data_IF_973510657389
#
_entry.id   IF_973510657389
#
_cell.length_a   1.000
_cell.length_b   1.000
_cell.length_c   1.000
_cell.angle_alpha   90.00
_cell.angle_beta   90.00
_cell.angle_gamma   90.00
#
_symmetry.space_group_name_H-M   'P 1'
#
loop_
_entity.id
_entity.type
_entity.pdbx_description
1 polymer ?
#
# COMPACT_ATOMS: atom_id res chain seq x y z
N UNK A 1 -4.61 28.73 -18.06
CA UNK A 1 -5.12 27.94 -18.55
C UNK A 1 -6.23 27.34 -17.69
N UNK A 2 -7.71 27.06 -18.12
CA UNK A 2 -8.47 26.35 -17.05
C UNK A 2 -8.16 24.87 -17.32
N UNK A 3 -7.51 24.13 -17.83
CA UNK A 3 -7.80 22.46 -18.19
C UNK A 3 -6.20 21.93 -18.41
N UNK A 4 -5.49 22.59 -17.08
CA UNK A 4 -3.95 21.32 -17.28
C UNK A 4 -4.20 19.81 -16.88
N UNK A 5 -5.04 19.24 -18.06
CA UNK A 5 -5.58 17.83 -18.19
C UNK A 5 -3.88 17.10 -18.31
N UNK A 6 -3.73 16.26 -17.69
CA UNK A 6 -2.38 14.96 -18.02
C UNK A 6 -3.07 14.22 -17.99
N UNK A 7 -2.40 13.93 -19.32
CA UNK A 7 -3.34 12.04 -19.59
C UNK A 7 -2.19 11.12 -20.29
N UNK A 8 -2.58 10.09 -19.63
CA UNK A 8 -1.35 9.05 -19.68
C UNK A 8 -1.74 8.25 -20.89
N UNK A 9 -1.45 7.36 -21.97
CA UNK A 9 -1.87 6.78 -22.29
C UNK A 9 -1.83 5.23 -21.96
N UNK A 10 -2.54 4.28 -22.37
CA UNK A 10 -2.64 2.65 -21.67
C UNK A 10 -1.50 2.11 -22.12
N UNK A 11 -0.64 1.22 -21.43
CA UNK A 11 0.62 0.92 -21.43
C UNK A 11 1.71 1.36 -21.34
N UNK A 12 1.82 2.77 -21.01
CA UNK A 12 2.88 3.85 -20.87
C UNK A 12 3.29 3.67 -19.33
N UNK A 13 4.63 3.73 -19.40
CA UNK A 13 5.84 4.28 -18.21
C UNK A 13 6.22 5.21 -18.37
N UNK A 14 6.03 5.86 -16.89
CA UNK A 14 6.54 7.23 -16.36
C UNK A 14 7.81 6.65 -15.57
N UNK A 15 9.03 7.00 -16.27
CA UNK A 15 10.10 6.72 -15.46
C UNK A 15 10.76 8.37 -14.70
N UNK A 16 11.41 8.10 -13.56
CA UNK A 16 12.28 9.68 -13.29
C UNK A 16 13.63 8.98 -12.68
N UNK A 17 14.62 9.08 -12.94
CA UNK A 17 15.83 8.36 -12.19
C UNK A 17 15.54 9.21 -10.55
N UNK A 18 15.22 10.18 -9.97
CA UNK A 18 15.22 10.68 -8.58
C UNK A 18 13.25 11.20 -8.16
N UNK A 19 12.61 11.65 -8.15
CA UNK A 19 11.26 11.49 -7.73
C UNK A 19 10.59 11.80 -9.15
N UNK A 20 9.40 11.42 -9.19
CA UNK A 20 8.26 11.49 -9.99
C UNK A 20 7.33 12.38 -9.39
N UNK A 21 6.64 13.41 -9.61
CA UNK A 21 6.11 14.30 -9.55
C UNK A 21 5.02 14.26 -10.73
N UNK A 22 3.46 14.27 -9.70
CA UNK A 22 2.43 14.32 -11.21
C UNK A 22 1.44 15.75 -10.22
N UNK A 23 1.00 16.41 -10.87
CA UNK A 23 0.52 17.64 -10.93
C UNK A 23 -0.22 18.26 -11.92
N UNK A 24 -1.08 18.08 -12.06
CA UNK A 24 -2.61 18.45 -13.10
C UNK A 24 -2.37 20.06 -12.33
N UNK A 25 -2.37 20.71 -11.44
CA UNK A 25 -2.37 22.11 -10.89
C UNK A 25 -4.34 22.29 -10.99
N UNK A 26 -4.77 22.53 -12.38
CA UNK A 26 -6.22 23.18 -12.13
C UNK A 26 -7.07 21.94 -12.78
N UNK A 27 -6.06 20.70 -13.10
CA UNK A 27 -7.14 19.79 -14.43
C UNK A 27 -7.12 18.40 -13.55
N UNK A 28 -7.33 17.31 -14.53
CA UNK A 28 -7.26 16.01 -13.95
C UNK A 28 -6.38 14.90 -14.82
N UNK A 29 -5.60 14.52 -14.22
CA UNK A 29 -4.84 13.09 -14.30
C UNK A 29 -5.21 12.12 -14.71
N UNK A 30 -5.66 11.32 -15.86
CA UNK A 30 -6.03 10.11 -16.37
C UNK A 30 -5.25 9.41 -16.90
N UNK A 31 -5.45 7.92 -16.64
CA UNK A 31 -4.73 6.62 -17.54
C UNK A 31 -5.69 6.31 -18.13
N UNK A 32 -5.53 5.82 -19.82
CA UNK A 32 -6.72 5.59 -20.77
C UNK A 32 -6.50 3.75 -20.63
N UNK A 33 -5.48 3.23 -19.66
CA UNK A 33 -5.72 2.03 -19.65
C UNK A 33 -4.67 1.71 -18.66
N UNK A 34 -4.21 0.62 -19.02
CA UNK A 34 -2.61 0.49 -17.60
C UNK A 34 -1.55 1.39 -17.64
N UNK A 35 -0.65 1.75 -16.32
CA UNK A 35 -0.02 2.45 -16.45
C UNK A 35 0.87 2.45 -15.51
N UNK A 36 2.11 2.31 -15.64
CA UNK A 36 3.18 2.25 -14.68
C UNK A 36 4.32 3.64 -14.26
N UNK A 37 4.50 4.00 -13.52
CA UNK A 37 5.24 4.88 -12.68
C UNK A 37 6.43 4.25 -11.65
N UNK A 38 7.35 4.93 -12.80
CA UNK A 38 8.88 4.58 -11.79
C UNK A 38 9.40 5.47 -11.54
N UNK A 39 10.23 5.53 -10.38
CA UNK A 39 10.94 6.55 -9.62
C UNK A 39 12.10 6.02 -8.58
N UNK A 40 13.40 6.64 -8.77
CA UNK A 40 14.16 5.70 -7.60
C UNK A 40 14.20 6.68 -6.76
N UNK A 41 13.94 7.73 -6.19
CA UNK A 41 13.45 8.08 -4.71
C UNK A 41 12.12 8.90 -4.51
N UNK A 42 11.02 7.79 -4.73
CA UNK A 42 9.85 8.63 -4.74
C UNK A 42 8.88 8.71 -5.25
N UNK A 43 7.29 8.47 -6.17
CA UNK A 43 6.36 8.83 -6.60
C UNK A 43 5.21 9.91 -5.82
N UNK A 44 5.13 11.03 -6.51
CA UNK A 44 4.27 12.00 -5.53
C UNK A 44 2.84 12.19 -6.13
N UNK A 45 1.90 11.72 -6.28
CA UNK A 45 0.84 12.32 -6.79
C UNK A 45 0.33 13.55 -5.75
N UNK A 46 0.32 14.42 -6.41
CA UNK A 46 0.28 15.63 -6.16
C UNK A 46 -0.82 16.15 -6.36
N UNK A 47 -1.60 15.49 -7.18
CA UNK A 47 -2.92 15.44 -7.64
C UNK A 47 -3.94 14.51 -7.82
N UNK A 48 -5.14 14.32 -8.11
CA UNK A 48 -5.83 12.71 -8.46
C UNK A 48 -5.65 11.95 -9.47
N UNK A 49 -5.21 11.02 -9.56
CA UNK A 49 -4.65 10.16 -10.77
C UNK A 49 -5.92 9.16 -10.73
N UNK A 50 -7.21 9.10 -11.97
CA UNK A 50 -7.78 7.85 -12.56
C UNK A 50 -7.02 7.44 -13.48
N UNK A 51 -6.61 5.98 -13.39
CA UNK A 51 -6.59 4.94 -14.26
C UNK A 51 -7.45 4.10 -14.81
N UNK A 52 -7.93 3.61 -16.22
CA UNK A 52 -8.43 2.97 -16.21
C UNK A 52 -8.27 1.22 -16.40
N UNK A 53 -7.24 1.23 -16.05
CA UNK A 53 -6.47 -0.26 -16.10
C UNK A 53 -5.79 -0.41 -15.12
N UNK A 54 -4.60 -1.63 -14.55
CA UNK A 54 -3.87 -2.49 -13.81
C UNK A 54 -2.88 -0.98 -13.68
N UNK A 55 -2.10 -0.75 -12.24
CA UNK A 55 -1.62 0.49 -12.01
C UNK A 55 -0.67 -0.15 -11.62
N UNK A 56 0.62 -0.04 -11.70
CA UNK A 56 2.27 -0.14 -11.40
C UNK A 56 2.89 1.03 -10.61
N UNK A 57 3.27 0.83 -9.68
CA UNK A 57 4.11 1.94 -9.01
C UNK A 57 5.49 1.14 -8.30
N UNK A 58 6.42 1.85 -8.65
CA UNK A 58 7.86 1.50 -8.55
C UNK A 58 8.48 2.78 -7.76
N UNK A 59 8.19 2.94 -6.60
CA UNK A 59 8.67 4.30 -6.16
C UNK A 59 10.22 4.46 -5.78
N UNK A 60 11.15 3.08 -5.76
CA UNK A 60 12.30 2.75 -5.46
C UNK A 60 12.69 2.23 -6.26
N UNK A 61 13.30 2.20 -7.14
CA UNK A 61 13.88 1.57 -8.71
C UNK A 61 15.14 0.92 -8.42
N UNK A 62 15.89 1.99 -7.14
CA UNK A 62 17.58 1.20 -7.32
C UNK A 62 17.75 0.76 -6.03
N UNK A 63 16.45 0.47 -4.94
CA UNK A 63 16.29 -0.15 -3.97
C UNK A 63 17.78 0.20 -2.87
N UNK A 64 17.64 1.54 -2.34
CA UNK A 64 18.54 2.47 -1.89
C UNK A 64 17.59 2.20 -0.52
N UNK A 65 16.77 1.96 -0.24
CA UNK A 65 16.19 2.51 1.47
C UNK A 65 15.70 3.91 0.85
N UNK A 66 15.27 4.41 -0.04
CA UNK A 66 14.79 5.98 0.22
C UNK A 66 13.55 5.93 -1.07
N UNK A 67 12.74 5.78 -1.26
CA UNK A 67 11.48 6.14 -1.98
C UNK A 67 10.22 6.06 -1.51
N UNK A 68 9.93 7.07 -1.28
CA UNK A 68 8.30 7.33 -0.52
C UNK A 68 7.28 7.45 -1.85
N UNK A 69 6.10 6.54 -1.85
CA UNK A 69 4.81 6.66 -2.42
C UNK A 69 4.30 7.34 -2.09
N UNK A 70 3.18 8.70 -2.26
CA UNK A 70 2.73 9.51 -2.01
C UNK A 70 1.70 9.56 -2.52
N UNK A 71 0.48 9.50 -1.81
CA UNK A 71 -0.60 10.12 -2.39
C UNK A 71 -1.26 11.64 -1.29
N UNK A 72 -1.32 12.46 -2.13
CA UNK A 72 -1.72 14.21 -1.01
C UNK A 72 -3.00 14.14 -0.60
N UNK A 73 -3.09 15.01 0.49
CA UNK A 73 -4.26 14.68 0.87
C UNK A 73 -5.29 15.72 0.42
N UNK A 74 -6.43 14.94 0.73
CA UNK A 74 -7.54 15.47 -0.05
C UNK A 74 -7.39 15.34 -1.95
N UNK A 75 -6.33 13.84 -2.58
CA UNK A 75 -6.22 13.61 -3.36
C UNK A 75 -6.87 12.03 -3.70
N UNK A 76 -7.04 11.42 -4.38
CA UNK A 76 -7.54 10.00 -4.80
C UNK A 76 -6.64 9.35 -5.91
N UNK A 77 -5.97 8.46 -5.46
CA UNK A 77 -5.52 7.12 -6.76
C UNK A 77 -6.70 6.48 -7.16
N UNK A 78 -7.23 6.21 -8.24
CA UNK A 78 -8.32 5.23 -8.50
C UNK A 78 -8.38 4.29 -9.77
N UNK A 79 -8.15 2.67 -9.49
CA UNK A 79 -7.64 1.99 -10.87
C UNK A 79 -9.41 1.96 -11.54
N UNK A 80 -10.50 2.23 -11.16
CA UNK A 80 -11.26 1.84 -11.44
C UNK A 80 -11.69 0.25 -11.63
N UNK A 81 -11.59 -0.24 -10.58
CA UNK A 81 -11.84 -1.68 -10.22
C UNK A 81 -10.68 -2.08 -11.10
N UNK A 82 -9.28 -1.99 -11.27
CA UNK A 82 -8.16 -2.69 -11.42
C UNK A 82 -6.64 -2.77 -10.66
N UNK A 83 -6.21 -3.63 -10.36
CA UNK A 83 -4.95 -3.55 -9.55
C UNK A 83 -4.16 -2.93 -9.16
N UNK A 84 -3.80 -2.06 -7.85
CA UNK A 84 -2.73 -1.81 -7.94
C UNK A 84 -1.31 -2.33 -7.17
N UNK A 85 -0.44 -2.58 -7.60
CA UNK A 85 0.68 -2.74 -7.11
C UNK A 85 1.70 -1.70 -6.47
N UNK A 86 2.04 -1.35 -5.60
CA UNK A 86 2.96 -0.68 -5.03
C UNK A 86 4.54 -1.42 -4.67
N UNK A 87 5.28 -0.51 -4.86
CA UNK A 87 6.71 -0.92 -4.48
C UNK A 87 7.25 0.13 -3.96
N UNK A 88 8.06 0.23 -2.79
CA UNK A 88 8.21 1.41 -2.18
C UNK A 88 9.23 1.10 -1.46
N UNK A 89 10.26 1.90 -0.47
CA UNK A 89 10.73 2.32 0.93
C UNK A 89 9.67 2.17 1.77
N UNK A 90 8.81 3.52 1.38
CA UNK A 90 7.56 4.09 2.43
C UNK A 90 6.55 4.14 1.80
N UNK A 91 5.09 4.24 2.71
CA UNK A 91 3.87 4.92 1.78
C UNK A 91 3.54 6.50 2.63
N UNK A 92 3.18 7.19 2.10
CA UNK A 92 2.10 8.18 2.79
C UNK A 92 1.05 8.58 1.77
N UNK A 93 -0.35 7.91 2.65
CA UNK A 93 -1.11 8.10 2.07
C UNK A 93 -2.17 8.51 3.32
N UNK A 94 -1.98 10.08 2.78
CA UNK A 94 -2.21 11.01 3.25
C UNK A 94 -3.80 11.45 2.59
N UNK A 95 -3.77 11.16 1.08
CA UNK A 95 -5.15 11.32 0.39
C UNK A 95 -5.81 10.07 0.13
N UNK A 96 -6.41 9.25 -0.58
CA UNK A 96 -6.96 7.40 -0.86
C UNK A 96 -6.57 7.59 -2.00
N UNK A 97 -6.70 5.98 -1.45
CA UNK A 97 -6.34 4.82 -2.97
C UNK A 97 -7.74 4.27 -2.75
N UNK A 98 -8.81 4.22 -4.31
CA UNK A 98 -9.65 3.06 -4.54
C UNK A 98 -9.50 2.31 -5.89
N UNK A 99 -9.15 0.97 -5.93
CA UNK A 99 -9.19 0.23 -6.10
C UNK A 99 -10.64 -0.78 -6.50
N UNK A 100 -11.59 -0.15 -5.61
CA UNK A 100 -13.11 -0.82 -6.32
C UNK A 100 -13.14 -2.11 -5.66
N UNK A 101 -13.54 -2.75 -6.67
CA UNK A 101 -13.47 -4.56 -6.99
C UNK A 101 -12.10 -4.88 -6.97
N UNK A 102 -11.42 -4.86 -7.33
CA UNK A 102 -9.84 -5.15 -7.68
C UNK A 102 -9.63 -4.95 -6.05
N UNK A 103 -8.13 -5.84 -6.05
CA UNK A 103 -6.84 -5.67 -5.06
C UNK A 103 -5.85 -4.86 -5.07
N UNK A 104 -5.32 -4.61 -4.05
CA UNK A 104 -4.09 -3.71 -3.79
C UNK A 104 -3.16 -4.40 -3.31
N UNK A 105 -1.79 -4.30 -3.81
CA UNK A 105 -0.43 -4.70 -3.06
C UNK A 105 0.33 -3.90 -2.52
N UNK A 106 0.89 -3.80 -0.92
CA UNK A 106 2.48 -3.18 -1.21
C UNK A 106 3.24 -3.63 -0.34
N UNK A 107 4.32 -3.13 -1.04
CA UNK A 107 5.42 -4.34 -1.31
C UNK A 107 6.70 -2.75 -0.54
N UNK A 108 7.52 -3.74 0.42
CA UNK A 108 8.78 -2.94 0.72
C UNK A 108 10.01 -3.46 -0.64
N UNK A 109 10.28 -2.14 -0.73
CA UNK A 109 11.32 -2.15 -1.84
C UNK A 109 12.78 -3.17 -1.16
N UNK A 110 13.31 -2.87 -0.55
CA UNK A 110 14.77 -3.25 -0.33
C UNK A 110 14.74 -4.32 0.96
N UNK A 111 13.84 -4.61 1.04
CA UNK A 111 13.68 -5.86 2.05
C UNK A 111 13.48 -5.79 3.41
N UNK A 112 13.23 -4.53 3.58
CA UNK A 112 12.99 -3.80 4.73
C UNK A 112 12.32 -4.34 6.16
N UNK A 113 11.75 -3.32 7.14
CA UNK A 113 11.19 -4.23 8.05
C UNK A 113 9.92 -3.36 8.00
N UNK A 114 8.55 -3.99 8.23
CA UNK A 114 7.09 -3.29 7.88
C UNK A 114 6.29 -2.99 8.96
N UNK A 115 5.92 -2.11 9.30
CA UNK A 115 4.96 -1.61 10.48
C UNK A 115 3.44 -1.44 10.04
N UNK A 116 2.63 -1.47 10.81
CA UNK A 116 1.40 -1.75 10.26
C UNK A 116 0.73 -0.63 11.94
N UNK A 117 -0.62 0.38 11.80
CA UNK A 117 -0.81 1.16 12.64
C UNK A 117 0.05 1.79 13.67
N UNK A 118 0.60 1.78 15.06
CA UNK A 118 1.43 2.19 15.45
C UNK A 118 2.90 2.14 15.68
N UNK A 119 2.98 0.96 14.69
CA UNK A 119 4.60 0.71 14.67
C UNK A 119 5.48 1.29 13.64
N UNK A 120 6.63 2.11 14.03
CA UNK A 120 7.28 2.30 12.93
C UNK A 120 8.18 1.70 12.45
N UNK A 121 8.39 1.41 10.84
CA UNK A 121 9.39 0.47 10.80
C UNK A 121 9.96 1.24 9.52
N UNK A 122 10.69 1.05 8.45
CA UNK A 122 10.76 1.34 7.27
C UNK A 122 9.88 1.97 6.54
N UNK A 123 8.77 0.57 5.68
CA UNK A 123 7.64 0.94 5.76
C UNK A 123 6.49 0.87 6.59
N UNK A 124 5.73 1.89 6.87
CA UNK A 124 5.07 1.76 8.03
C UNK A 124 3.49 2.61 7.44
N UNK A 125 3.02 1.83 7.52
CA UNK A 125 1.49 1.79 6.93
C UNK A 125 0.42 1.81 8.63
N UNK A 126 0.82 3.50 8.74
CA UNK A 126 -0.52 3.92 9.95
C UNK A 126 -1.71 2.84 9.56
N UNK A 127 -2.96 2.98 11.35
CA UNK A 127 -3.88 2.96 11.08
C UNK A 127 -5.10 4.15 9.92
N UNK A 128 -4.61 5.15 9.75
CA UNK A 128 -4.97 6.28 9.22
C UNK A 128 -5.11 5.78 7.85
N UNK A 129 -3.76 5.91 7.49
CA UNK A 129 -3.18 5.29 6.05
C UNK A 129 -3.98 4.05 5.55
N UNK A 130 -4.52 2.62 6.25
CA UNK A 130 -4.88 1.39 6.08
C UNK A 130 -5.96 2.30 5.76
N UNK A 131 -6.89 3.10 6.54
CA UNK A 131 -8.50 3.52 6.18
C UNK A 131 -8.65 4.36 5.10
N UNK A 132 -7.27 4.73 4.54
CA UNK A 132 -7.56 5.49 3.30
C UNK A 132 -7.48 4.52 1.66
N UNK A 133 -7.59 3.18 2.14
CA UNK A 133 -7.59 2.49 1.33
C UNK A 133 -8.80 1.82 1.41
N UNK A 134 -9.60 1.67 -0.03
CA UNK A 134 -10.65 1.26 -0.90
C UNK A 134 -10.24 0.05 -1.12
N UNK A 135 -10.60 -1.32 -1.32
CA UNK A 135 -10.66 -2.12 -2.26
C UNK A 135 -11.08 -3.45 -1.57
N UNK A 136 -10.87 -4.26 -2.48
CA UNK A 136 -11.60 -6.04 -2.17
C UNK A 136 -10.71 -6.74 -1.36
N UNK A 137 -9.13 -6.58 -1.19
CA UNK A 137 -8.28 -7.27 -0.59
C UNK A 137 -6.95 -6.43 -0.79
N UNK A 138 -6.11 -6.46 0.38
CA UNK A 138 -4.73 -6.04 0.39
C UNK A 138 -3.94 -6.70 0.95
N UNK A 139 -2.95 -6.88 0.15
CA UNK A 139 -1.57 -7.41 0.44
C UNK A 139 -0.58 -6.73 0.76
N UNK A 140 0.32 -7.09 2.20
CA UNK A 140 1.14 -6.27 2.70
C UNK A 140 2.26 -6.95 2.82
N UNK A 141 3.45 -6.90 2.00
CA UNK A 141 4.39 -7.74 2.15
C UNK A 141 4.89 -9.02 0.97
N UNK A 142 5.93 -9.45 1.39
CA UNK A 142 5.78 -11.29 0.19
C UNK A 142 6.91 -11.57 1.05
N UNK A 143 8.38 -12.24 0.15
CA UNK A 143 8.75 -13.11 0.47
C UNK A 143 10.66 -12.65 0.60
N UNK A 144 10.18 -11.30 0.56
CA UNK A 144 11.81 -10.61 0.27
C UNK A 144 11.77 -9.65 1.57
N UNK A 145 10.83 -9.39 2.43
CA UNK A 145 10.72 -8.16 3.17
C UNK A 145 11.18 -9.40 5.00
N UNK A 146 12.00 -8.18 5.97
CA UNK A 146 11.90 -8.37 6.67
C UNK A 146 10.87 -8.71 7.81
N UNK A 147 10.25 -8.54 9.03
CA UNK A 147 10.23 -9.22 9.99
C UNK A 147 8.64 -7.84 9.85
N UNK A 148 7.52 -7.84 10.43
CA UNK A 148 6.43 -7.39 10.38
C UNK A 148 5.87 -7.41 12.12
N UNK A 149 5.48 -5.88 12.59
CA UNK A 149 5.47 -5.95 13.35
C UNK A 149 3.70 -5.00 13.50
N UNK A 150 2.84 -5.23 14.41
CA UNK A 150 1.12 -5.02 14.27
C UNK A 150 1.25 -4.43 15.17
N UNK A 151 0.20 -3.10 15.45
CA UNK A 151 0.06 -2.60 16.68
C UNK A 151 -0.99 -1.58 16.85
N UNK A 152 -2.04 -1.90 17.16
CA UNK A 152 -3.20 -1.59 17.85
C UNK A 152 -3.97 -0.86 16.31
N UNK A 153 -4.22 -1.64 15.03
CA UNK A 153 -5.15 -1.58 14.19
C UNK A 153 -6.92 -1.80 14.25
N UNK A 154 -7.39 -0.49 14.71
CA UNK A 154 -8.54 -0.95 15.02
C UNK A 154 -9.90 -1.79 13.81
N UNK A 155 -10.88 -2.03 14.01
CA UNK A 155 -12.16 -2.31 13.23
C UNK A 155 -11.73 -1.53 12.22
N UNK A 156 -12.62 -0.04 12.41
CA UNK A 156 -12.10 0.98 11.62
C UNK A 156 -11.23 1.45 10.78
N UNK A 157 -9.56 1.08 10.82
CA UNK A 157 -9.07 1.32 9.72
C UNK A 157 -9.26 0.17 8.75
N UNK A 158 -9.20 -0.89 9.16
CA UNK A 158 -9.82 -2.60 8.06
C UNK A 158 -10.83 -2.27 7.56
N UNK A 159 -12.15 -1.74 7.43
CA UNK A 159 -13.65 -1.28 7.13
C UNK A 159 -13.52 -1.26 5.71
N UNK A 160 -12.90 -0.70 5.17
CA UNK A 160 -12.82 -0.63 3.28
C UNK A 160 -11.80 -1.29 2.76
N UNK A 161 -11.40 -2.27 3.35
CA UNK A 161 -11.03 -3.51 2.61
C UNK A 161 -12.17 -4.79 3.07
N UNK A 162 -12.81 -4.65 1.77
CA UNK A 162 -14.08 -5.49 1.69
C UNK A 162 -13.86 -6.79 1.88
N UNK A 163 -13.00 -7.62 1.92
CA UNK A 163 -12.80 -9.00 1.60
C UNK A 163 -10.75 -9.22 2.76
N UNK A 164 -10.15 -9.57 2.32
CA UNK A 164 -8.94 -10.27 3.37
C UNK A 164 -8.05 -9.25 2.84
N UNK A 165 -7.43 -8.81 4.14
CA UNK A 165 -6.29 -8.04 4.67
C UNK A 165 -5.10 -9.24 4.88
N UNK A 166 -3.85 -9.63 4.02
CA UNK A 166 -2.99 -10.69 4.41
C UNK A 166 -2.05 -9.99 4.17
N UNK A 167 -1.11 -10.13 5.76
CA UNK A 167 -0.15 -10.02 5.73
C UNK A 167 0.66 -10.95 5.87
N UNK A 168 2.03 -10.54 4.73
CA UNK A 168 3.14 -12.05 4.29
C UNK A 168 4.70 -11.39 4.78
N UNK A 169 5.44 -11.72 5.94
CA UNK A 169 6.23 -12.16 5.90
C UNK A 169 7.23 -13.57 5.59
N UNK A 170 7.17 -13.91 4.28
CA UNK A 170 7.46 -15.42 4.26
C UNK A 170 8.63 -15.82 3.70
N UNK A 171 9.96 -14.83 4.12
CA UNK A 171 11.01 -15.24 4.42
C UNK A 171 11.46 -15.70 5.05
N UNK A 172 12.11 -16.73 4.75
CA UNK A 172 12.97 -17.99 6.12
C UNK A 172 12.85 -17.51 7.50
N UNK A 173 13.32 -16.20 7.61
CA UNK A 173 14.08 -15.70 8.78
C UNK A 173 13.05 -14.98 9.53
N UNK A 174 12.43 -14.23 8.36
CA UNK A 174 11.04 -12.90 8.94
C UNK A 174 9.73 -13.82 9.87
N UNK A 175 9.63 -12.46 10.56
CA UNK A 175 8.53 -13.46 11.61
C UNK A 175 7.22 -12.06 11.68
N UNK A 176 5.96 -12.68 12.01
CA UNK A 176 5.24 -11.43 12.15
C UNK A 176 4.87 -11.30 13.50
N UNK A 177 4.92 -9.93 14.33
CA UNK A 177 4.30 -9.87 15.52
C UNK A 177 3.26 -8.91 15.82
N UNK A 178 2.49 -8.61 16.91
CA UNK A 178 1.35 -8.60 17.19
C UNK A 178 1.77 -8.32 18.66
N UNK A 179 2.03 -7.05 18.85
CA UNK A 179 2.46 -6.12 19.99
C UNK A 179 1.82 -5.09 20.70
N UNK A 180 1.92 -4.51 22.10
CA UNK A 180 1.84 -3.04 22.46
C UNK A 180 0.18 -3.50 22.92
N UNK A 181 -0.89 -3.08 22.00
CA UNK A 181 -2.16 -3.05 21.18
C UNK A 181 -2.67 -4.04 20.75
N UNK A 182 -4.30 -3.83 20.85
CA UNK A 182 -4.80 -4.96 20.63
C UNK A 182 -5.18 -4.45 19.48
N UNK A 183 -5.24 -5.43 18.65
CA UNK A 183 -5.96 -5.38 16.90
C UNK A 183 -7.29 -6.44 16.69
N UNK A 184 -7.85 -5.21 15.67
CA UNK A 184 -9.10 -6.23 15.15
C UNK A 184 -9.21 -5.53 13.75
N UNK A 185 -9.77 -6.27 13.22
CA UNK A 185 -9.59 -6.42 11.03
C UNK A 185 -10.70 -7.38 10.92
N UNK A 186 -11.35 -6.60 9.85
CA UNK A 186 -12.38 -7.31 8.80
C UNK A 186 -12.32 -8.66 8.79
N UNK A 187 -11.06 -9.12 8.56
CA UNK A 187 -10.93 -10.50 7.98
C UNK A 187 -9.44 -10.70 7.43
N UNK A 188 -8.25 -11.01 8.34
CA UNK A 188 -7.05 -11.43 8.23
C UNK A 188 -6.57 -12.86 8.12
N UNK A 189 -5.33 -12.43 6.72
CA UNK A 189 -4.66 -13.67 7.20
C UNK A 189 -3.52 -13.46 7.38
N UNK A 190 -2.55 -14.01 7.69
CA UNK A 190 -0.61 -13.77 8.55
C UNK A 190 -0.21 -14.97 8.00
N UNK A 191 0.95 -14.62 7.52
CA UNK A 191 2.35 -15.91 7.05
C UNK A 191 3.30 -15.26 7.16
N UNK A 192 4.01 -15.74 7.92
CA UNK A 192 5.18 -16.14 8.45
C UNK A 192 6.43 -17.03 7.87
N UNK A 193 7.37 -16.74 7.34
CA UNK A 193 8.64 -18.21 6.69
C UNK A 193 8.94 -18.37 8.27
N UNK A 194 8.92 -17.84 9.52
CA UNK A 194 9.68 -17.69 10.67
C UNK A 194 8.92 -18.34 12.23
N UNK A 195 8.13 -17.26 12.37
CA UNK A 195 7.02 -17.31 13.42
C UNK A 195 6.22 -16.45 13.49
N UNK A 196 4.86 -16.58 13.49
CA UNK A 196 3.84 -15.54 14.25
C UNK A 196 3.61 -15.68 16.03
N UNK A 197 4.06 -14.39 16.33
CA UNK A 197 3.85 -14.58 17.69
C UNK A 197 3.08 -13.21 18.45
N UNK A 198 2.26 -13.28 19.37
CA UNK A 198 0.97 -12.16 19.75
C UNK A 198 0.98 -12.36 21.31
N UNK A 199 1.08 -11.51 21.85
CA UNK A 199 0.77 -11.36 23.51
C UNK A 199 -0.16 -10.79 23.56
N UNK A 200 -0.93 -10.16 22.53
CA UNK A 200 -2.38 -9.17 22.65
C UNK A 200 -3.13 -9.85 22.10
N UNK A 201 -4.83 -9.69 22.16
CA UNK A 201 -6.14 -9.72 21.66
C UNK A 201 -5.32 -9.48 19.76
N UNK A 202 -5.83 -10.45 19.23
CA UNK A 202 -5.89 -10.47 17.29
C UNK A 202 -7.23 -10.75 17.16
N UNK A 203 -8.65 -9.90 17.02
CA UNK A 203 -9.89 -10.51 16.43
C UNK A 203 -10.04 -9.68 15.08
N UNK A 204 -11.14 -10.53 14.31
CA UNK A 204 -11.88 -10.11 13.30
C UNK A 204 -13.31 -9.91 13.71
N UNK A 205 -14.05 -9.18 12.83
CA UNK A 205 -15.18 -8.57 13.63
C UNK A 205 -16.20 -9.02 12.03
N UNK A 206 -16.09 -8.91 10.82
CA UNK A 206 -16.93 -9.55 9.78
C UNK A 206 -16.42 -11.19 9.52
N UNK A 207 -15.23 -11.32 8.88
CA UNK A 207 -14.39 -12.51 8.66
C UNK A 207 -13.96 -13.58 9.34
N UNK A 208 -13.16 -14.32 8.72
CA UNK A 208 -11.98 -15.62 9.47
C UNK A 208 -10.96 -14.79 10.19
N UNK A 209 -10.03 -15.70 10.86
CA UNK A 209 -8.60 -15.36 11.35
C UNK A 209 -8.12 -16.52 11.23
N UNK A 210 -6.73 -15.96 10.14
CA UNK A 210 -5.82 -16.87 9.21
C UNK A 210 -4.42 -16.84 9.74
N UNK A 211 -3.61 -18.00 10.70
CA UNK A 211 -2.34 -17.48 11.02
C UNK A 211 -1.28 -18.98 10.13
N UNK A 212 -0.55 -18.89 9.78
CA UNK A 212 0.69 -19.62 9.17
C UNK A 212 2.15 -19.42 9.35
N UNK A 213 3.02 -20.38 9.70
CA UNK A 213 4.30 -20.03 10.29
C UNK A 213 5.07 -21.58 10.18
#
# INVERSE_FOLDING_TARGET
>A
DTNDNIQIAAGVTLTAANTLFLDATTGNMTGTGAVTLNAGNGVNLNDGLTSAGATIIDADTNDNGSGTFTVASGKTLSTTSNTLSVTADDVDISGSINTGTAATTILISDGGTIGLGNSARNLTLSGAELQNITATGLTIGDATNGDVTVDGITAANSNNISGTLTINATNAASSISFSNTASTFNTLTANAGNSITGNIPVTTDTGGLSFSA
#
